data_IF_302742921772
#
_entry.id   IF_302742921772
#
_cell.length_a   1.000
_cell.length_b   1.000
_cell.length_c   1.000
_cell.angle_alpha   90.00
_cell.angle_beta   90.00
_cell.angle_gamma   90.00
#
_symmetry.space_group_name_H-M   'P 1'
#
loop_
_entity.id
_entity.type
_entity.pdbx_description
1 polymer ?
#
# COMPACT_ATOMS: atom_id res chain seq x y z
N UNK A 1 8.54 27.82 55.47
CA UNK A 1 8.57 28.65 54.34
C UNK A 1 9.05 27.69 52.81
N UNK A 2 10.16 28.20 52.42
CA UNK A 2 10.79 27.59 51.31
C UNK A 2 10.36 25.59 50.32
N UNK A 3 9.68 24.82 51.43
CA UNK A 3 9.44 23.98 51.06
C UNK A 3 7.98 23.82 49.96
N UNK A 4 7.18 24.42 50.65
CA UNK A 4 5.62 24.95 50.06
C UNK A 4 5.75 25.78 48.47
N UNK A 5 6.85 26.31 48.24
CA UNK A 5 7.05 26.78 47.11
C UNK A 5 7.72 25.72 46.11
N UNK A 6 9.00 25.22 46.38
CA UNK A 6 9.04 23.82 45.55
C UNK A 6 8.41 22.92 45.50
N UNK A 7 7.09 22.53 46.25
CA UNK A 7 5.87 21.55 46.04
C UNK A 7 5.38 21.98 45.18
N UNK A 8 4.92 23.27 45.01
CA UNK A 8 3.61 24.33 44.09
C UNK A 8 4.67 24.23 42.59
N UNK A 9 5.81 24.34 42.54
CA UNK A 9 6.55 24.99 41.53
C UNK A 9 6.82 23.76 40.72
N UNK A 10 7.01 22.23 41.39
CA UNK A 10 6.95 21.02 40.77
C UNK A 10 5.47 20.45 40.08
N UNK A 11 4.30 21.17 40.93
CA UNK A 11 2.93 20.85 40.22
C UNK A 11 2.53 21.56 39.57
N UNK A 12 3.63 22.61 39.12
CA UNK A 12 3.13 23.40 38.06
C UNK A 12 3.59 23.24 36.98
N UNK A 13 5.05 22.44 36.78
CA UNK A 13 5.75 22.23 35.74
C UNK A 13 4.91 20.49 34.72
N UNK A 14 4.70 20.06 35.84
CA UNK A 14 4.11 18.56 35.83
C UNK A 14 2.69 18.81 35.12
N UNK A 15 1.86 19.72 35.41
CA UNK A 15 0.89 20.52 34.59
C UNK A 15 1.24 20.98 33.16
N UNK A 16 2.13 21.57 32.60
CA UNK A 16 2.42 22.11 31.41
C UNK A 16 2.55 21.12 30.94
N UNK A 17 3.57 20.26 31.33
CA UNK A 17 4.11 18.70 30.53
C UNK A 17 2.54 17.73 29.69
N UNK A 18 1.95 18.08 30.61
CA UNK A 18 0.13 17.42 30.45
C UNK A 18 -0.68 17.95 29.50
N UNK A 19 0.01 19.01 28.77
CA UNK A 19 -0.70 19.72 27.87
C UNK A 19 -0.57 20.02 26.71
N UNK A 20 0.55 19.27 26.13
CA UNK A 20 0.84 19.16 24.95
C UNK A 20 -0.03 18.03 23.86
N UNK A 21 -0.84 18.74 23.41
CA UNK A 21 -1.10 18.12 22.89
C UNK A 21 -0.80 16.90 21.88
N UNK A 22 -1.23 15.39 22.28
CA UNK A 22 -0.24 14.46 21.33
C UNK A 22 -1.37 14.66 20.24
N UNK A 23 -0.44 15.15 19.17
CA UNK A 23 -0.80 15.04 17.37
C UNK A 23 -0.65 13.90 16.92
N UNK A 24 -2.43 12.67 16.97
CA UNK A 24 -2.34 11.73 17.23
C UNK A 24 -2.68 12.06 14.81
N UNK A 25 -1.49 11.26 14.83
CA UNK A 25 -1.56 10.86 13.40
C UNK A 25 -2.23 10.02 12.45
N UNK A 26 -3.60 10.53 12.51
CA UNK A 26 -4.69 9.81 11.95
C UNK A 26 -4.03 9.50 10.17
N UNK A 27 -3.74 8.51 9.84
CA UNK A 27 -3.59 8.37 8.81
C UNK A 27 -5.26 7.94 8.24
N UNK A 28 -4.92 8.95 7.18
CA UNK A 28 -6.47 9.30 6.86
C UNK A 28 -6.90 10.82 6.42
N UNK A 29 -5.90 11.11 5.60
CA UNK A 29 -6.12 12.10 4.53
C UNK A 29 -7.11 12.19 3.56
N UNK A 30 -7.48 13.16 3.16
CA UNK A 30 -8.67 13.29 2.29
C UNK A 30 -8.59 12.19 0.92
N UNK A 31 -9.57 11.99 0.59
CA UNK A 31 -9.95 10.93 -0.28
C UNK A 31 -9.54 10.84 -1.73
N UNK A 32 -8.23 10.93 -2.07
CA UNK A 32 -7.17 11.18 -3.21
C UNK A 32 -6.33 10.15 -3.18
N UNK A 33 -5.51 10.72 -4.45
CA UNK A 33 -4.21 9.41 -5.17
C UNK A 33 -3.18 9.96 -3.91
N UNK A 34 -3.15 10.24 -2.80
CA UNK A 34 -2.02 10.42 -1.76
C UNK A 34 -2.36 9.30 -1.09
N UNK A 35 -1.53 8.28 -1.18
CA UNK A 35 -1.33 6.93 -0.24
C UNK A 35 -0.75 7.43 0.85
N UNK A 36 -1.76 6.62 2.38
CA UNK A 36 -0.10 7.08 3.44
C UNK A 36 0.81 5.76 3.50
N UNK A 37 0.40 5.05 2.67
CA UNK A 37 1.49 4.01 2.56
C UNK A 37 2.45 3.53 1.57
N UNK A 38 3.78 2.95 2.33
CA UNK A 38 4.87 3.09 1.71
C UNK A 38 4.47 2.42 -0.37
N UNK A 39 4.46 3.06 -0.79
CA UNK A 39 4.26 2.55 -2.68
C UNK A 39 5.66 2.30 -2.98
N UNK A 40 6.14 1.07 -3.35
CA UNK A 40 6.91 0.65 -4.49
C UNK A 40 6.78 1.00 -5.82
N UNK A 41 5.78 1.68 -6.58
CA UNK A 41 5.60 1.55 -7.85
C UNK A 41 5.17 2.98 -7.88
N UNK A 42 4.38 3.26 -9.35
CA UNK A 42 3.41 4.55 -9.99
C UNK A 42 2.23 3.99 -9.56
N UNK A 43 1.72 3.48 -8.76
CA UNK A 43 0.53 3.46 -8.53
C UNK A 43 0.19 3.27 -6.71
N UNK A 44 -0.52 2.84 -6.08
CA UNK A 44 -0.97 2.08 -4.97
C UNK A 44 0.00 1.27 -4.06
N UNK A 45 -0.46 1.02 -2.83
CA UNK A 45 0.16 0.52 -1.83
C UNK A 45 -0.10 -1.21 -2.32
N UNK A 46 1.02 -2.37 -2.30
CA UNK A 46 0.97 -3.77 -2.36
C UNK A 46 0.37 -4.36 -0.75
N UNK A 47 -0.74 -4.69 -1.27
CA UNK A 47 -1.13 -5.56 -0.13
C UNK A 47 -1.22 -7.02 0.18
N UNK A 48 -0.41 -7.71 0.65
CA UNK A 48 -0.45 -9.19 0.68
C UNK A 48 -2.34 -9.84 1.25
N UNK A 49 -2.29 -10.72 1.05
CA UNK A 49 -3.34 -11.69 1.27
C UNK A 49 -4.43 -10.77 1.84
N UNK A 50 -5.17 -10.15 0.40
CA UNK A 50 -6.11 -8.98 0.73
C UNK A 50 -6.91 -8.68 2.13
N UNK A 51 -7.68 -11.01 1.82
CA UNK A 51 -9.01 -11.47 2.49
C UNK A 51 -8.49 -12.62 3.33
N UNK A 52 -7.37 -12.43 4.03
CA UNK A 52 -6.61 -13.32 4.73
C UNK A 52 -7.01 -14.91 4.57
N UNK A 53 -7.57 -15.29 3.27
CA UNK A 53 -8.03 -16.28 2.67
C UNK A 53 -6.95 -17.00 2.10
N UNK A 54 -5.93 -16.71 0.79
CA UNK A 54 -5.62 -16.69 0.23
C UNK A 54 -4.02 -16.23 0.27
N UNK A 55 -3.24 -16.65 0.91
CA UNK A 55 -1.78 -16.22 1.31
C UNK A 55 -0.82 -15.80 -0.12
N UNK A 56 -1.05 -16.83 -0.92
CA UNK A 56 -0.39 -16.63 -1.90
C UNK A 56 -0.76 -15.55 -3.35
N UNK A 57 -1.51 -14.69 -2.72
CA UNK A 57 -2.24 -13.77 -3.67
C UNK A 57 -2.11 -12.42 -2.85
N UNK A 58 -1.84 -11.21 -3.66
CA UNK A 58 -1.87 -9.63 -3.37
C UNK A 58 -2.72 -8.96 -4.30
N UNK A 59 -2.56 -7.83 -3.78
CA UNK A 59 -3.28 -6.71 -4.65
C UNK A 59 -2.85 -5.43 -4.47
N UNK A 60 -1.95 -5.01 -5.82
CA UNK A 60 -1.82 -3.39 -5.94
C UNK A 60 -2.58 -2.58 -5.95
N UNK A 61 -2.88 -1.59 -4.76
CA UNK A 61 -3.70 -0.96 -5.07
C UNK A 61 -3.41 0.00 -6.06
N UNK A 62 -4.64 0.38 -6.52
CA UNK A 62 -5.10 1.87 -8.05
C UNK A 62 -4.23 2.94 -7.35
N UNK A 63 -4.16 3.01 -6.24
CA UNK A 63 -3.95 4.68 -5.57
C UNK A 63 -4.80 6.30 -6.47
N UNK A 64 -6.31 5.56 -6.38
CA UNK A 64 -7.26 6.37 -6.95
C UNK A 64 -7.33 6.71 -8.35
N UNK A 65 -6.22 6.01 -9.46
CA UNK A 65 -6.29 6.07 -10.80
C UNK A 65 -6.97 5.39 -11.34
N UNK A 66 -7.60 5.44 -12.41
CA UNK A 66 -8.37 4.42 -13.71
C UNK A 66 -7.17 3.94 -14.24
N UNK A 67 -7.58 2.31 -13.90
CA UNK A 67 -6.39 1.59 -14.68
C UNK A 67 -7.19 0.76 -15.75
N UNK A 68 -6.31 0.28 -16.89
CA UNK A 68 -7.47 -0.56 -18.14
C UNK A 68 -5.80 -1.19 -18.76
N UNK A 69 -6.26 -2.25 -19.58
CA UNK A 69 -5.68 -3.17 -20.10
C UNK A 69 -4.37 -3.46 -19.41
N UNK A 70 -4.47 -4.36 -17.97
CA UNK A 70 -3.86 -4.86 -17.55
C UNK A 70 -3.25 -5.76 -17.90
N UNK A 71 -1.63 -6.32 -17.61
CA UNK A 71 -1.68 -7.76 -17.80
C UNK A 71 -0.30 -7.66 -16.86
N UNK A 72 -0.49 -8.98 -15.80
CA UNK A 72 0.43 -9.42 -14.63
C UNK A 72 1.31 -10.40 -15.45
N UNK A 73 2.42 -10.52 -15.27
CA UNK A 73 3.42 -11.53 -15.12
C UNK A 73 4.15 -11.56 -13.71
N UNK A 74 4.16 -12.94 -13.48
CA UNK A 74 5.07 -14.08 -12.63
C UNK A 74 6.35 -13.84 -12.97
N UNK A 75 7.41 -13.08 -12.47
CA UNK A 75 8.50 -13.85 -13.12
C UNK A 75 9.05 -15.10 -12.26
N UNK A 76 9.11 -16.35 -12.85
CA UNK A 76 9.70 -17.95 -12.67
C UNK A 76 10.67 -17.75 -11.87
N UNK A 77 10.65 -18.40 -10.50
CA UNK A 77 11.77 -18.75 -9.60
C UNK A 77 12.31 -20.00 -10.36
N UNK A 78 13.63 -20.54 -10.03
CA UNK A 78 14.26 -21.55 -10.44
C UNK A 78 13.41 -23.02 -10.65
N UNK A 79 13.22 -23.58 -11.39
CA UNK A 79 12.72 -24.53 -11.90
C UNK A 79 11.19 -24.11 -11.74
N UNK A 80 10.78 -22.74 -11.77
CA UNK A 80 9.38 -22.37 -11.31
C UNK A 80 8.68 -22.15 -13.01
N UNK A 81 7.31 -22.40 -13.01
CA UNK A 81 6.29 -22.05 -14.14
C UNK A 81 6.47 -20.53 -14.41
N UNK A 82 6.34 -20.25 -15.45
CA UNK A 82 5.78 -18.67 -15.78
C UNK A 82 4.79 -18.75 -15.72
N UNK A 83 4.14 -17.84 -14.86
CA UNK A 83 2.72 -17.14 -14.88
C UNK A 83 2.21 -15.82 -15.11
N UNK A 84 1.40 -15.44 -16.60
CA UNK A 84 1.19 -14.63 -17.22
C UNK A 84 -0.20 -14.45 -18.06
N UNK A 85 -0.93 -13.45 -17.30
CA UNK A 85 -2.38 -13.24 -17.16
C UNK A 85 -2.83 -11.76 -17.66
N UNK A 86 -3.99 -11.56 -18.49
CA UNK A 86 -5.05 -10.17 -18.86
C UNK A 86 -5.76 -10.19 -17.69
N UNK A 87 -6.13 -9.20 -16.55
CA UNK A 87 -7.06 -8.82 -15.86
C UNK A 87 -8.03 -7.89 -16.51
N UNK A 88 -9.42 -8.95 -16.60
CA UNK A 88 -10.34 -7.75 -17.16
C UNK A 88 -10.88 -6.45 -16.49
N UNK A 89 -11.03 -5.10 -16.93
CA UNK A 89 -11.50 -3.89 -15.94
C UNK A 89 -12.64 -4.15 -15.10
N UNK A 90 -13.68 -5.08 -15.22
CA UNK A 90 -14.25 -5.48 -14.01
C UNK A 90 -13.67 -5.83 -12.85
N UNK A 91 -12.82 -6.32 -12.84
CA UNK A 91 -11.84 -6.61 -11.70
C UNK A 91 -11.12 -6.12 -10.90
N UNK A 92 -10.40 -4.49 -11.84
CA UNK A 92 -9.84 -3.52 -11.21
C UNK A 92 -10.71 -2.89 -10.49
N UNK A 93 -11.90 -2.74 -10.71
CA UNK A 93 -13.36 -2.17 -10.12
C UNK A 93 -13.32 -2.70 -8.65
N UNK A 94 -13.65 -4.28 -8.79
CA UNK A 94 -13.70 -4.80 -7.38
C UNK A 94 -12.63 -5.13 -6.59
N UNK A 95 -11.66 -5.16 -6.98
CA UNK A 95 -10.02 -5.64 -5.98
C UNK A 95 -9.81 -4.06 -5.90
N UNK A 96 -9.81 -2.24 -6.13
CA UNK A 96 -9.43 -1.58 -6.17
C UNK A 96 -7.88 -1.72 -6.53
N UNK A 97 -7.60 -1.94 -7.45
CA UNK A 97 -6.26 -2.24 -7.62
C UNK A 97 -6.64 -3.65 -8.43
N UNK A 98 -5.05 -4.08 -8.75
CA UNK A 98 -4.63 -4.56 -9.69
C UNK A 98 -4.05 -6.31 -8.87
N UNK A 99 -5.50 -7.10 -8.64
CA UNK A 99 -5.28 -8.65 -8.35
C UNK A 99 -4.39 -9.84 -9.05
N UNK A 100 -3.50 -10.01 -8.20
CA UNK A 100 -1.88 -10.65 -8.32
C UNK A 100 -1.97 -12.19 -7.32
N UNK A 101 -2.65 -12.95 -8.59
CA UNK A 101 -2.35 -14.54 -8.28
C UNK A 101 -1.33 -15.36 -8.53
N UNK A 102 -1.08 -16.03 -7.59
CA UNK A 102 -0.10 -17.30 -8.25
C UNK A 102 1.31 -17.07 -7.80
N UNK A 103 1.19 -16.64 -6.43
CA UNK A 103 2.54 -15.92 -6.38
C UNK A 103 3.43 -17.35 -5.62
N UNK A 104 4.59 -17.55 -5.51
CA UNK A 104 5.64 -18.50 -5.12
C UNK A 104 5.70 -18.67 -3.45
N UNK A 105 5.46 -19.27 -2.43
CA UNK A 105 5.23 -19.63 -1.42
C UNK A 105 7.18 -19.50 -0.88
N UNK A 106 7.19 -18.62 0.20
CA UNK A 106 8.72 -18.58 0.70
C UNK A 106 9.73 -17.75 -0.13
N UNK A 107 8.83 -16.82 -0.40
CA UNK A 107 9.65 -16.33 -1.37
C UNK A 107 9.61 -15.17 -2.04
N UNK A 108 10.62 -14.38 -2.10
CA UNK A 108 10.66 -13.16 -2.51
C UNK A 108 9.90 -12.60 -4.24
N UNK A 109 8.68 -12.88 -4.70
CA UNK A 109 8.52 -12.82 -5.82
C UNK A 109 8.79 -11.38 -6.85
N UNK A 110 8.87 -11.28 -7.66
CA UNK A 110 9.14 -10.30 -9.09
C UNK A 110 7.73 -10.39 -9.77
N UNK A 111 7.05 -9.55 -9.48
CA UNK A 111 5.76 -9.57 -10.01
C UNK A 111 5.81 -7.92 -11.57
N UNK A 112 5.78 -8.35 -12.61
CA UNK A 112 5.74 -7.43 -13.50
C UNK A 112 4.18 -6.93 -13.66
N UNK A 113 4.03 -5.82 -14.16
CA UNK A 113 2.88 -5.26 -14.71
C UNK A 113 2.83 -4.29 -15.40
N UNK A 114 2.13 -4.45 -16.53
CA UNK A 114 1.98 -3.48 -17.95
C UNK A 114 0.63 -3.08 -17.63
N UNK A 115 0.33 -1.87 -17.40
CA UNK A 115 -1.29 -1.23 -17.85
C UNK A 115 -1.09 0.25 -18.35
N UNK A 116 -2.51 0.51 -18.72
CA UNK A 116 -2.81 2.16 -19.05
C UNK A 116 -3.76 2.71 -17.61
N UNK A 117 -2.58 4.06 -17.30
CA UNK A 117 -2.83 4.87 -16.45
C UNK A 117 -3.82 6.31 -16.93
N UNK A 118 -5.26 6.23 -16.26
CA UNK A 118 -5.56 7.23 -16.88
C UNK A 118 -5.88 8.24 -15.55
N UNK A 119 -6.09 9.44 -15.81
CA UNK A 119 -5.63 10.29 -14.88
C UNK A 119 -6.70 11.56 -15.58
N UNK A 120 -7.58 11.89 -15.08
CA UNK A 120 -8.49 13.02 -15.99
C UNK A 120 -8.32 12.49 -17.63
N UNK A 121 -7.59 13.44 -18.30
CA UNK A 121 -7.31 13.75 -19.51
C UNK A 121 -6.26 12.82 -20.19
N UNK A 122 -5.44 12.65 -19.04
CA UNK A 122 -4.04 12.15 -18.96
C UNK A 122 -4.17 10.65 -19.30
N UNK A 123 -3.65 9.98 -20.58
CA UNK A 123 -3.88 8.40 -20.49
C UNK A 123 -2.10 7.97 -20.26
N UNK A 124 -1.57 7.26 -20.15
CA UNK A 124 0.21 6.99 -19.97
C UNK A 124 0.05 5.17 -19.84
N UNK A 125 0.62 4.76 -20.71
CA UNK A 125 1.07 3.07 -20.43
C UNK A 125 2.52 2.85 -19.64
N UNK A 126 2.45 2.19 -18.70
CA UNK A 126 3.25 2.14 -17.80
C UNK A 126 3.51 0.51 -17.47
N UNK A 127 4.91 0.40 -17.54
CA UNK A 127 5.61 -1.25 -16.93
C UNK A 127 6.15 -0.48 -16.01
N UNK A 128 6.08 -1.83 -15.47
CA UNK A 128 6.92 -1.42 -13.84
C UNK A 128 6.95 -2.95 -12.97
N UNK A 129 7.87 -3.24 -11.91
CA UNK A 129 7.92 -4.36 -11.38
C UNK A 129 7.96 -4.00 -9.62
N UNK A 130 6.98 -5.16 -9.36
CA UNK A 130 6.62 -5.31 -7.51
C UNK A 130 7.74 -6.44 -7.33
N UNK A 131 8.18 -6.23 -5.87
CA UNK A 131 8.88 -7.07 -4.81
C UNK A 131 7.93 -7.29 -3.96
N UNK A 132 7.09 -8.64 -3.24
CA UNK A 132 6.45 -9.32 -3.20
C UNK A 132 6.53 -10.50 -2.62
N UNK A 133 6.79 -10.59 -1.02
CA UNK A 133 6.82 -11.50 -0.46
C UNK A 133 5.53 -12.42 -0.05
N UNK A 134 5.69 -13.56 -0.35
CA UNK A 134 4.68 -14.59 0.11
C UNK A 134 5.08 -15.62 0.94
N UNK A 135 4.44 -15.89 1.98
CA UNK A 135 4.87 -17.19 3.33
C UNK A 135 4.37 -18.29 2.82
#
# INVERSE_FOLDING_TARGET
MKFKYALTSLALSVAILSSVPSTAFAIGGASGAKVDYQVQGKIGEVVMNPYDIAPLTAVIRNGGYQLRDVHVRIVPKENGQEIAYKVNNKYLLTYGGIPVFGLYPDYVNTVEVEYTRIQGSKTENIKESYKMYAP
#
